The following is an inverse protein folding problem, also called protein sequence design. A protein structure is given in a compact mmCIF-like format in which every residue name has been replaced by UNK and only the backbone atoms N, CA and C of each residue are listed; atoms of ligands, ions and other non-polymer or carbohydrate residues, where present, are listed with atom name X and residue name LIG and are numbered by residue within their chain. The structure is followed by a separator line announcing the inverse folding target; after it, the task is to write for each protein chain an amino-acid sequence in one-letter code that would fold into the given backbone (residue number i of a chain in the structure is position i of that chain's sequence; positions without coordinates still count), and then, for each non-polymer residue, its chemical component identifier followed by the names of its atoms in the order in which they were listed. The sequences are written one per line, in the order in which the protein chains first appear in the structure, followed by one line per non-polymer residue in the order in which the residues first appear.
data_IF_505358094388
#
_entry.id   IF_505358094388
#
_cell.length_a   1.000
_cell.length_b   1.000
_cell.length_c   1.000
_cell.angle_alpha   90.00
_cell.angle_beta   90.00
_cell.angle_gamma   90.00
#
_symmetry.space_group_name_H-M   'P 1'
#
loop_
_entity.id
_entity.type
_entity.pdbx_description
1 polymer ?
#
# COMPACT_ATOMS: atom_id res chain seq x y z
N UNK A 1 9.16 12.72 -29.21
CA UNK A 1 8.68 11.45 -29.75
C UNK A 1 8.27 10.56 -28.06
N UNK A 2 7.67 10.34 -27.84
CA UNK A 2 7.47 8.98 -26.50
C UNK A 2 7.54 10.03 -25.19
N UNK A 3 5.96 10.66 -24.90
CA UNK A 3 6.22 10.83 -23.23
C UNK A 3 4.37 10.07 -23.14
N UNK A 4 3.75 9.23 -24.14
CA UNK A 4 2.62 8.60 -24.01
C UNK A 4 2.21 7.08 -23.34
N UNK A 5 3.38 6.85 -22.64
CA UNK A 5 3.53 5.43 -22.37
C UNK A 5 2.88 5.27 -20.99
N UNK A 6 2.59 6.16 -20.35
CA UNK A 6 2.69 6.33 -18.78
C UNK A 6 1.65 6.48 -17.86
N UNK A 7 0.82 5.97 -18.65
CA UNK A 7 -0.69 6.45 -18.31
C UNK A 7 -1.40 5.46 -17.66
N UNK A 8 -0.93 4.07 -17.88
CA UNK A 8 -2.15 2.79 -17.39
C UNK A 8 -1.36 2.10 -16.14
N UNK A 9 -0.73 2.27 -15.16
CA UNK A 9 -0.15 1.63 -14.00
C UNK A 9 -0.83 2.67 -12.99
N UNK A 10 -2.19 3.48 -13.04
CA UNK A 10 -2.46 3.83 -11.72
C UNK A 10 -3.36 2.73 -11.16
N UNK A 11 -3.95 2.17 -11.38
CA UNK A 11 -5.27 1.14 -10.89
C UNK A 11 -5.23 0.57 -9.84
N UNK A 12 -3.95 -0.28 -9.66
CA UNK A 12 -3.76 -1.32 -8.56
C UNK A 12 -3.62 -1.08 -7.22
N UNK A 13 -3.62 0.26 -6.94
CA UNK A 13 -2.72 0.43 -5.57
C UNK A 13 -3.77 0.95 -4.53
N UNK A 14 -4.87 0.80 -5.20
CA UNK A 14 -6.45 0.88 -4.01
C UNK A 14 -6.89 -0.34 -3.54
N UNK A 15 -6.36 -1.44 -2.95
CA UNK A 15 -7.07 -2.73 -2.73
C UNK A 15 -6.31 -3.26 -1.95
N UNK A 16 -4.60 -2.49 -1.14
CA UNK A 16 -4.38 -2.91 -0.12
C UNK A 16 -3.57 -1.92 0.89
N UNK A 17 -4.71 -1.18 1.47
CA UNK A 17 -4.67 -0.58 2.71
C UNK A 17 -4.83 -1.55 3.76
N UNK A 18 -4.14 -2.38 4.04
CA UNK A 18 -4.42 -3.30 4.94
C UNK A 18 -4.10 -2.78 6.51
N UNK A 19 -4.97 -3.00 7.21
CA UNK A 19 -5.37 -2.39 8.53
C UNK A 19 -3.73 -2.72 9.37
N UNK A 20 -2.40 -1.98 8.96
CA UNK A 20 -1.66 -2.69 9.50
C UNK A 20 -1.12 -1.61 10.70
N UNK A 21 -1.20 -1.44 11.93
CA UNK A 21 -1.12 0.24 12.49
C UNK A 21 0.25 0.52 12.31
N UNK A 22 0.53 1.65 12.49
CA UNK A 22 1.94 2.43 12.78
C UNK A 22 1.62 3.48 13.80
N UNK A 23 3.22 4.02 14.51
CA UNK A 23 3.37 4.39 15.41
C UNK A 23 3.46 6.22 14.80
N UNK A 24 2.96 7.38 16.00
CA UNK A 24 3.28 8.62 15.34
C UNK A 24 3.69 9.46 16.59
N UNK A 25 4.89 9.62 17.14
CA UNK A 25 4.94 10.47 18.08
C UNK A 25 5.95 12.46 17.72
N UNK A 26 5.16 13.45 18.24
CA UNK A 26 5.23 14.59 17.83
C UNK A 26 6.45 15.14 19.51
N UNK A 27 7.43 15.22 19.24
CA UNK A 27 8.19 16.05 19.90
C UNK A 27 8.36 17.51 19.64
N UNK A 28 7.78 18.07 20.45
CA UNK A 28 8.25 19.33 21.11
C UNK A 28 8.64 19.74 22.19
N UNK A 29 9.24 21.48 21.99
CA UNK A 29 9.94 22.02 23.42
C UNK A 29 8.68 22.86 23.77
N UNK A 30 7.82 22.95 22.91
CA UNK A 30 6.95 23.54 23.42
C UNK A 30 5.32 23.47 23.76
N UNK A 31 4.47 23.57 23.97
CA UNK A 31 2.54 23.14 23.90
C UNK A 31 2.43 23.15 22.33
N UNK A 32 2.07 22.12 21.66
CA UNK A 32 1.66 22.45 20.29
C UNK A 32 0.10 21.45 20.44
N UNK A 33 -0.62 22.10 19.67
CA UNK A 33 -1.99 21.34 19.06
C UNK A 33 -1.95 20.74 17.92
N UNK A 34 -1.48 19.94 17.41
CA UNK A 34 -1.71 18.88 16.79
C UNK A 34 -2.72 17.87 15.84
N UNK A 35 -3.47 18.55 14.33
CA UNK A 35 -4.55 18.22 14.09
C UNK A 35 -4.26 16.85 13.15
N UNK A 36 -5.00 15.96 12.84
CA UNK A 36 -4.62 14.68 11.77
C UNK A 36 -5.98 14.61 11.26
N UNK A 37 -6.34 14.57 10.28
CA UNK A 37 -7.36 14.65 9.61
C UNK A 37 -8.38 14.62 10.46
N UNK A 38 -8.69 15.97 11.22
CA UNK A 38 -10.01 16.59 12.10
C UNK A 38 -9.88 16.14 13.24
N UNK A 39 -8.84 15.16 13.82
CA UNK A 39 -8.61 14.64 15.25
C UNK A 39 -7.62 14.93 15.61
N UNK A 40 -7.68 16.29 17.16
CA UNK A 40 -6.54 16.16 17.90
C UNK A 40 -5.86 15.17 18.47
N UNK A 41 -4.68 15.77 18.82
CA UNK A 41 -3.41 14.66 18.81
C UNK A 41 -2.51 15.28 20.14
N UNK A 42 -2.29 14.67 20.99
CA UNK A 42 -1.73 15.43 22.28
C UNK A 42 -0.46 14.94 21.79
N UNK A 43 0.76 16.14 21.98
CA UNK A 43 2.21 16.26 21.91
C UNK A 43 2.95 15.14 22.62
N UNK A 44 4.61 14.67 22.69
CA UNK A 44 4.59 14.07 23.85
C UNK A 44 4.04 12.05 23.79
N UNK A 45 2.65 12.13 23.42
CA UNK A 45 2.50 10.51 23.45
C UNK A 45 2.80 9.97 22.10
N UNK A 46 2.87 8.81 21.83
CA UNK A 46 2.89 7.50 20.93
C UNK A 46 1.38 6.93 20.71
N UNK A 47 1.12 8.22 19.38
CA UNK A 47 -0.26 7.70 18.77
C UNK A 47 -0.17 6.75 18.12
N UNK A 48 -1.28 5.96 17.60
CA UNK A 48 -1.15 4.22 16.72
C UNK A 48 -2.41 4.84 15.82
N UNK A 49 -1.69 4.60 14.76
CA UNK A 49 -2.56 4.90 13.11
C UNK A 49 -2.35 4.02 12.34
N UNK A 50 -3.38 4.18 11.76
CA UNK A 50 -3.22 3.36 10.79
C UNK A 50 -2.35 3.22 9.11
N UNK A 51 -1.10 2.40 8.94
CA UNK A 51 -0.63 2.68 7.67
C UNK A 51 -1.24 3.40 6.97
N UNK A 52 -0.58 4.17 5.63
CA UNK A 52 -1.35 5.37 5.15
C UNK A 52 -0.95 7.09 5.07
N UNK A 53 -0.94 7.61 4.05
CA UNK A 53 -1.13 9.15 4.11
C UNK A 53 -1.85 9.75 5.12
N UNK A 54 -1.62 10.78 5.28
CA UNK A 54 -2.48 11.62 6.59
C UNK A 54 -1.71 13.06 6.24
N UNK A 55 -2.97 14.33 6.23
CA UNK A 55 -2.63 15.55 6.58
C UNK A 55 -2.58 15.64 8.21
N UNK A 56 -1.75 16.36 8.22
CA UNK A 56 -1.66 16.72 9.39
C UNK A 56 -1.09 19.01 9.33
N UNK A 57 -1.78 18.80 10.56
CA UNK A 57 -1.76 20.55 11.05
C UNK A 57 -1.16 20.73 12.22
N UNK A 58 -0.35 21.87 12.45
CA UNK A 58 0.25 21.75 13.55
C UNK A 58 0.46 23.51 13.79
N UNK A 59 0.04 23.74 15.11
CA UNK A 59 0.00 25.48 15.55
C UNK A 59 0.36 25.02 17.22
N UNK A 60 1.34 26.25 17.62
CA UNK A 60 2.04 26.24 18.99
C UNK A 60 0.58 26.83 19.14
N UNK A 61 0.29 26.07 20.80
CA UNK A 61 -0.75 26.79 21.70
C UNK A 61 -1.11 28.19 21.93
N UNK A 62 0.25 28.66 22.23
CA UNK A 62 0.29 29.85 22.45
C UNK A 62 1.18 30.62 21.78
N UNK A 63 0.92 31.58 20.86
CA UNK A 63 1.67 32.15 19.43
C UNK A 63 1.57 33.55 19.83
N UNK A 64 2.72 34.45 20.54
CA UNK A 64 2.83 36.00 20.75
C UNK A 64 2.67 36.35 19.48
N UNK A 65 3.16 35.84 18.20
CA UNK A 65 3.68 36.37 16.87
C UNK A 65 3.14 36.16 15.94
N UNK A 66 2.08 37.28 15.67
CA UNK A 66 1.51 37.31 14.39
C UNK A 66 2.36 37.41 12.98
N UNK A 67 2.13 36.84 12.17
CA UNK A 67 1.13 35.53 11.87
C UNK A 67 1.32 34.92 12.68
N UNK A 68 0.84 34.20 12.90
CA UNK A 68 1.17 32.62 13.81
C UNK A 68 1.55 31.65 12.61
N UNK A 69 2.65 30.67 13.34
CA UNK A 69 3.00 29.94 12.64
C UNK A 69 2.31 28.74 12.59
N UNK A 70 2.32 28.74 11.18
CA UNK A 70 1.16 27.47 10.99
C UNK A 70 2.06 26.33 10.02
N UNK A 71 1.52 25.11 10.68
CA UNK A 71 2.81 23.79 9.83
C UNK A 71 1.95 23.24 9.46
N UNK A 72 1.80 22.98 7.90
CA UNK A 72 0.60 21.93 7.32
C UNK A 72 1.56 21.05 6.37
N UNK A 73 1.97 19.98 6.30
CA UNK A 73 2.51 18.79 5.75
C UNK A 73 1.76 16.91 5.37
N UNK A 74 2.17 16.76 4.70
CA UNK A 74 1.87 15.27 4.55
C UNK A 74 2.35 14.49 5.35
N UNK A 75 2.23 13.22 6.18
CA UNK A 75 2.25 12.65 7.34
C UNK A 75 2.38 10.98 6.40
N UNK A 76 3.03 10.66 6.29
CA UNK A 76 3.08 9.13 5.74
C UNK A 76 4.09 8.10 7.11
N UNK A 77 2.67 7.36 7.57
CA UNK A 77 2.87 6.11 7.96
C UNK A 77 2.99 4.49 8.00
N UNK A 78 4.47 4.06 8.03
CA UNK A 78 5.25 2.86 7.98
C UNK A 78 4.39 2.06 8.74
N UNK A 79 3.90 0.80 8.38
CA UNK A 79 3.32 -0.43 9.43
C UNK A 79 4.57 -0.62 9.92
N UNK A 80 4.28 -1.13 11.64
CA UNK A 80 4.78 -1.12 12.65
C UNK A 80 6.17 -0.30 12.84
N UNK A 81 6.69 0.32 12.13
CA UNK A 81 7.04 1.71 12.43
C UNK A 81 7.11 2.71 13.40
N UNK A 82 8.01 3.89 13.85
CA UNK A 82 7.57 4.81 14.55
C UNK A 82 7.73 6.31 14.13
N UNK A 83 7.29 6.42 13.10
CA UNK A 83 7.68 8.19 13.17
C UNK A 83 7.44 9.45 13.97
N UNK A 84 8.64 10.10 14.16
CA UNK A 84 8.68 10.86 15.12
C UNK A 84 9.27 11.99 14.34
N UNK A 85 8.06 13.34 14.75
CA UNK A 85 8.61 15.04 14.31
C UNK A 85 8.67 15.52 15.27
N UNK A 86 9.77 16.21 15.23
CA UNK A 86 10.70 17.06 16.15
C UNK A 86 9.78 18.60 15.43
N UNK A 87 9.07 19.15 16.38
CA UNK A 87 8.42 20.48 15.82
C UNK A 87 8.89 21.53 17.26
N UNK A 88 9.65 22.53 16.25
CA UNK A 88 10.07 23.82 16.20
C UNK A 88 10.17 25.33 16.05
N UNK A 89 9.37 26.10 17.09
CA UNK A 89 9.06 27.57 16.71
C UNK A 89 10.30 28.23 16.21
N UNK A 90 11.65 28.34 16.46
CA UNK A 90 13.01 28.90 15.66
C UNK A 90 12.50 28.89 14.05
N UNK A 91 12.76 30.17 13.67
CA UNK A 91 12.34 30.14 11.60
C UNK A 91 13.80 29.89 10.97
N UNK A 92 14.73 29.25 11.72
CA UNK A 92 15.68 29.31 11.30
C UNK A 92 16.22 27.50 10.71
N UNK A 93 15.72 26.53 11.58
CA UNK A 93 15.91 25.68 11.04
C UNK A 93 14.41 24.72 11.43
N UNK A 94 13.24 25.04 10.13
CA UNK A 94 13.11 23.31 9.51
C UNK A 94 13.32 22.56 8.77
N UNK A 95 14.55 22.14 9.43
CA UNK A 95 15.32 21.17 9.10
C UNK A 95 14.65 19.84 8.99
N UNK A 96 13.65 19.58 7.88
CA UNK A 96 13.70 17.81 7.98
C UNK A 96 14.67 16.59 8.58
N UNK A 97 15.28 17.21 10.15
CA UNK A 97 15.86 16.21 10.54
C UNK A 97 14.81 14.81 10.24
N UNK A 98 14.73 13.69 9.69
CA UNK A 98 14.94 12.77 9.55
C UNK A 98 15.45 12.57 10.41
N UNK A 99 15.67 12.31 11.68
CA UNK A 99 16.02 11.56 12.56
C UNK A 99 15.55 10.47 12.04
N UNK A 100 15.47 9.67 10.98
CA UNK A 100 16.59 8.26 11.12
C UNK A 100 17.81 8.21 11.62
N UNK A 101 17.50 8.26 13.25
CA UNK A 101 17.20 6.87 13.94
C UNK A 101 16.85 5.97 13.53
N UNK A 102 17.50 5.61 12.37
CA UNK A 102 17.80 3.90 12.00
C UNK A 102 17.75 3.65 13.78
N UNK A 103 16.83 2.87 14.19
CA UNK A 103 17.11 2.42 15.65
C UNK A 103 18.52 1.72 15.43
N UNK A 104 19.69 2.46 16.53
CA UNK A 104 20.56 1.57 17.16
C UNK A 104 20.10 0.19 16.92
N UNK A 105 20.04 -0.59 15.77
CA UNK A 105 19.46 -2.51 16.44
C UNK A 105 20.93 -2.59 16.79
N UNK A 106 20.51 -2.19 18.26
CA UNK A 106 20.69 -2.88 18.97
C UNK A 106 20.69 -4.19 18.85
N UNK A 107 21.61 -4.87 18.74
CA UNK A 107 22.01 -6.18 17.44
C UNK A 107 20.65 -7.22 18.30
N UNK A 108 19.52 -7.29 17.15
CA UNK A 108 19.02 -8.49 17.34
C UNK A 108 20.09 -9.33 17.28
N UNK A 109 19.53 -10.41 18.75
CA UNK A 109 20.16 -11.71 18.47
C UNK A 109 20.54 -12.19 16.83
N UNK A 110 21.80 -12.36 16.42
CA UNK A 110 22.09 -12.61 15.18
C UNK A 110 21.44 -14.12 13.99
N UNK A 111 20.18 -13.89 14.65
CA UNK A 111 19.27 -14.91 13.89
C UNK A 111 18.14 -14.70 13.29
N UNK A 112 18.59 -13.15 13.22
CA UNK A 112 17.63 -12.50 11.82
C UNK A 112 17.63 -12.64 10.91
N UNK A 113 16.29 -13.71 10.33
CA UNK A 113 16.44 -14.50 9.27
C UNK A 113 16.98 -12.73 8.08
N UNK A 114 18.06 -12.84 7.61
CA UNK A 114 17.58 -12.36 5.90
C UNK A 114 16.99 -12.64 5.46
N UNK A 115 15.99 -12.25 4.41
CA UNK A 115 15.34 -12.43 3.69
C UNK A 115 16.41 -13.08 2.26
N UNK A 116 16.77 -13.97 1.88
CA UNK A 116 17.37 -14.24 0.86
C UNK A 116 17.83 -12.87 -0.41
N UNK A 117 18.43 -12.42 -0.50
CA UNK A 117 18.31 -11.85 -2.02
C UNK A 117 18.31 -12.18 -2.89
N UNK A 118 17.41 -12.20 -3.85
CA UNK A 118 16.85 -13.34 -4.68
C UNK A 118 17.68 -12.58 -5.94
N UNK A 119 18.84 -12.92 -6.77
CA UNK A 119 19.69 -12.71 -7.51
C UNK A 119 18.50 -12.23 -8.49
N UNK A 120 18.90 -11.04 -9.40
CA UNK A 120 17.84 -10.29 -10.91
C UNK A 120 17.26 -11.18 -11.94
N UNK A 121 18.33 -12.29 -11.73
CA UNK A 121 18.23 -13.16 -13.22
C UNK A 121 17.29 -14.45 -12.86
N UNK A 122 16.70 -14.56 -11.07
CA UNK A 122 15.63 -15.72 -11.20
C UNK A 122 14.42 -14.73 -10.84
N UNK A 123 14.21 -13.63 -11.15
CA UNK A 123 13.13 -12.43 -10.62
C UNK A 123 12.76 -12.44 -11.66
N UNK A 124 13.31 -12.54 -13.37
CA UNK A 124 12.64 -12.35 -14.40
C UNK A 124 12.04 -13.81 -15.06
N UNK A 125 12.75 -15.02 -14.69
CA UNK A 125 12.27 -15.83 -14.92
C UNK A 125 10.73 -16.39 -14.06
N UNK A 126 10.84 -15.76 -13.21
CA UNK A 126 9.54 -15.57 -12.09
C UNK A 126 8.52 -15.24 -12.67
N UNK A 127 8.85 -14.02 -12.84
CA UNK A 127 7.67 -12.51 -13.83
C UNK A 127 6.90 -13.94 -14.84
N UNK A 128 8.19 -14.21 -15.75
CA UNK A 128 7.74 -14.94 -16.57
C UNK A 128 7.04 -16.02 -16.73
N UNK A 129 6.93 -17.14 -15.97
CA UNK A 129 6.13 -18.13 -15.76
C UNK A 129 5.38 -17.89 -15.00
N UNK A 130 5.15 -16.81 -13.66
CA UNK A 130 3.55 -16.21 -13.47
C UNK A 130 2.92 -15.89 -14.41
N UNK A 131 3.38 -14.94 -15.13
CA UNK A 131 2.44 -14.86 -16.62
C UNK A 131 1.87 -15.59 -17.19
N UNK A 132 2.41 -16.25 -17.67
CA UNK A 132 2.40 -17.80 -18.84
C UNK A 132 1.21 -18.91 -17.57
N UNK A 133 1.42 -19.06 -16.41
CA UNK A 133 0.21 -19.72 -15.57
C UNK A 133 -0.88 -19.24 -15.34
N UNK A 134 -0.85 -17.64 -14.67
CA UNK A 134 -2.15 -17.03 -14.20
C UNK A 134 -2.83 -16.76 -15.75
N UNK A 135 -2.11 -16.80 -17.15
CA UNK A 135 -3.25 -16.65 -18.12
C UNK A 135 -3.26 -17.72 -18.99
N UNK A 136 -3.00 -18.91 -18.22
CA UNK A 136 -4.01 -19.90 -18.86
C UNK A 136 -4.77 -20.71 -17.49
N UNK A 137 -4.40 -19.91 -16.20
CA UNK A 137 -4.97 -20.32 -14.97
C UNK A 137 -6.69 -19.35 -15.32
N UNK A 138 -6.59 -18.75 -16.45
CA UNK A 138 -7.32 -17.18 -16.26
C UNK A 138 -8.81 -18.34 -17.29
N UNK A 139 -7.98 -18.58 -18.06
CA UNK A 139 -8.60 -19.45 -19.05
C UNK A 139 -9.62 -20.63 -19.01
N UNK A 140 -8.83 -21.31 -17.87
CA UNK A 140 -9.40 -22.99 -17.37
C UNK A 140 -10.72 -22.10 -16.73
N UNK A 141 -10.65 -21.10 -15.50
CA UNK A 141 -11.67 -20.81 -15.14
C UNK A 141 -12.66 -20.20 -15.57
N UNK A 142 -12.34 -19.21 -16.67
CA UNK A 142 -13.60 -18.71 -17.57
C UNK A 142 -14.48 -20.31 -18.02
N UNK A 143 -13.41 -21.21 -18.89
CA UNK A 143 -14.20 -22.77 -18.88
C UNK A 143 -15.08 -23.34 -18.08
N UNK A 144 -14.84 -22.91 -16.98
CA UNK A 144 -15.52 -23.58 -15.85
C UNK A 144 -17.21 -22.43 -15.35
N UNK A 145 -16.38 -21.13 -15.64
CA UNK A 145 -18.18 -20.40 -15.04
C UNK A 145 -18.86 -20.36 -16.60
N UNK A 146 -18.75 -20.71 -17.42
CA UNK A 146 -19.29 -21.11 -18.99
C UNK A 146 -19.82 -22.70 -18.59
N UNK A 147 -18.91 -23.52 -18.33
CA UNK A 147 -19.81 -24.79 -17.96
C UNK A 147 -20.95 -24.51 -16.44
N UNK A 148 -20.78 -24.33 -15.32
CA UNK A 148 -21.56 -23.89 -14.65
C UNK A 148 -22.66 -23.15 -14.72
N UNK A 149 -22.12 -21.76 -16.35
CA UNK A 149 -23.39 -21.63 -16.75
C UNK A 149 -24.75 -22.08 -17.30
N UNK A 150 -23.72 -23.12 -18.34
CA UNK A 150 -24.88 -24.22 -19.22
C UNK A 150 -25.76 -24.86 -17.83
N UNK A 151 -25.01 -25.18 -16.83
CA UNK A 151 -25.96 -25.89 -15.83
C UNK A 151 -27.20 -25.12 -15.30
N UNK A 152 -26.48 -23.77 -15.08
CA UNK A 152 -27.44 -22.75 -14.68
C UNK A 152 -28.73 -22.69 -15.68
N UNK A 153 -28.65 -22.72 -16.90
CA UNK A 153 -29.50 -22.53 -18.35
C UNK A 153 -30.54 -23.82 -18.18
N UNK A 154 -29.93 -25.13 -17.63
CA UNK A 154 -30.69 -26.80 -17.83
C UNK A 154 -31.12 -27.22 -16.18
N UNK A 155 -30.92 -26.43 -15.24
CA UNK A 155 -31.59 -26.95 -14.31
C UNK A 155 -32.53 -26.44 -13.84
N UNK A 156 -33.96 -27.27 -13.62
CA UNK A 156 -35.34 -26.68 -13.21
C UNK A 156 -35.88 -26.54 -11.50
N UNK A 157 -34.43 -26.89 -10.62
CA UNK A 157 -34.33 -26.65 -9.65
C UNK A 157 -34.06 -25.33 -9.32
N UNK A 158 -34.93 -24.30 -8.26
CA UNK A 158 -34.38 -23.13 -7.53
C UNK A 158 -33.38 -23.17 -6.70
N UNK A 159 -33.08 -23.63 -6.23
CA UNK A 159 -31.87 -23.91 -5.40
C UNK A 159 -30.42 -24.24 -6.14
N UNK A 160 -30.47 -25.18 -6.91
CA UNK A 160 -29.65 -25.56 -7.94
C UNK A 160 -29.02 -24.59 -8.94
N UNK A 161 -30.14 -23.77 -9.58
CA UNK A 161 -30.32 -22.52 -10.43
C UNK A 161 -29.46 -21.46 -9.38
N UNK A 162 -29.61 -20.79 -8.25
CA UNK A 162 -28.69 -19.96 -7.74
C UNK A 162 -27.54 -20.38 -7.53
N UNK A 163 -27.81 -21.45 -7.04
CA UNK A 163 -25.65 -22.22 -6.55
C UNK A 163 -25.03 -22.22 -7.84
N UNK A 164 -25.45 -22.66 -8.96
CA UNK A 164 -24.65 -22.81 -10.26
C UNK A 164 -24.22 -21.13 -10.85
N UNK A 165 -25.39 -19.94 -10.80
CA UNK A 165 -24.87 -18.75 -11.39
C UNK A 165 -24.03 -18.21 -10.43
N UNK A 166 -24.45 -18.54 -8.70
CA UNK A 166 -23.05 -17.64 -7.97
C UNK A 166 -21.83 -18.39 -8.32
N UNK A 167 -21.43 -19.42 -8.32
CA UNK A 167 -20.57 -19.89 -8.53
C UNK A 167 -19.92 -19.55 -9.91
N UNK A 168 -21.30 -19.75 -11.28
CA UNK A 168 -20.32 -19.49 -12.52
C UNK A 168 -19.82 -17.75 -12.59
N UNK A 169 -20.77 -16.63 -11.45
CA UNK A 169 -20.20 -15.14 -11.30
C UNK A 169 -18.94 -15.22 -10.51
N UNK A 170 -18.49 -16.35 -9.59
CA UNK A 170 -17.23 -16.25 -8.94
C UNK A 170 -16.02 -16.79 -9.71
N UNK A 171 -16.58 -17.64 -10.54
CA UNK A 171 -15.21 -18.48 -11.55
C UNK A 171 -14.60 -16.91 -12.72
N UNK A 172 -15.53 -16.48 -12.56
CA UNK A 172 -15.81 -15.35 -13.66
C UNK A 172 -14.68 -14.09 -13.13
N UNK A 173 -15.20 -13.63 -11.81
CA UNK A 173 -14.33 -12.84 -10.87
C UNK A 173 -13.12 -13.06 -10.88
N UNK A 174 -12.76 -14.59 -10.60
CA UNK A 174 -11.79 -15.35 -10.81
C UNK A 174 -10.89 -15.03 -11.62
N UNK A 175 -11.80 -15.73 -12.60
CA UNK A 175 -10.81 -15.65 -14.29
C UNK A 175 -10.48 -14.19 -14.58
N UNK A 176 -11.13 -13.14 -14.20
CA UNK A 176 -10.42 -11.80 -14.60
C UNK A 176 -9.40 -11.11 -13.86
N UNK A 177 -9.68 -11.57 -12.30
CA UNK A 177 -8.45 -11.06 -11.64
C UNK A 177 -6.36 -11.63 -12.34
N UNK A 178 -6.82 -13.33 -12.64
CA UNK A 178 -5.62 -14.09 -13.33
C UNK A 178 -5.12 -13.58 -14.12
N UNK A 179 -6.33 -12.43 -14.92
CA UNK A 179 -5.49 -12.48 -16.20
C UNK A 179 -4.97 -10.79 -16.26
N UNK A 180 -5.58 -10.12 -14.88
CA UNK A 180 -4.64 -9.16 -14.52
C UNK A 180 -3.69 -9.37 -14.03
N UNK A 181 -3.44 -10.30 -13.26
CA UNK A 181 -2.15 -11.21 -12.72
C UNK A 181 -1.50 -10.86 -13.77
N UNK A 182 -1.83 -11.56 -14.71
CA UNK A 182 -0.58 -11.93 -16.49
C UNK A 182 -0.35 -10.76 -16.69
N UNK A 183 -1.04 -9.83 -16.67
CA UNK A 183 -0.86 -8.30 -17.77
C UNK A 183 0.48 -7.85 -16.79
N UNK A 184 0.02 -7.43 -15.31
CA UNK A 184 0.88 -7.11 -14.33
C UNK A 184 2.38 -7.52 -14.36
N UNK A 185 2.13 -8.90 -14.27
CA UNK A 185 3.80 -9.63 -14.55
C UNK A 185 4.19 -9.86 -15.83
N UNK A 186 3.60 -9.49 -17.15
CA UNK A 186 4.19 -9.25 -18.25
C UNK A 186 5.08 -8.14 -18.24
N UNK A 187 3.88 -7.06 -17.70
CA UNK A 187 4.54 -5.51 -17.93
C UNK A 187 5.70 -4.75 -17.22
N UNK A 188 5.46 -6.35 -15.93
CA UNK A 188 6.96 -5.74 -15.12
C UNK A 188 8.28 -6.52 -15.57
N UNK A 189 7.82 -7.94 -16.47
CA UNK A 189 8.97 -8.26 -16.94
C UNK A 189 9.60 -7.53 -18.06
N UNK A 190 8.93 -6.81 -18.76
CA UNK A 190 9.32 -6.29 -19.98
C UNK A 190 9.51 -4.93 -19.42
N UNK A 191 9.27 -4.17 -18.33
CA UNK A 191 9.95 -3.27 -17.78
C UNK A 191 11.36 -3.33 -17.55
N UNK A 192 11.25 -4.61 -16.46
CA UNK A 192 12.69 -5.14 -16.53
C UNK A 192 13.70 -5.07 -17.50
N UNK A 193 13.39 -5.39 -17.99
CA UNK A 193 14.27 -6.26 -19.47
C UNK A 193 14.12 -4.76 -20.52
N UNK A 194 13.70 -3.95 -20.22
CA UNK A 194 13.86 -2.66 -21.23
C UNK A 194 14.60 -1.82 -20.43
N UNK A 195 14.64 -1.80 -18.91
CA UNK A 195 15.78 -1.14 -18.33
C UNK A 195 17.48 -1.47 -17.80
N UNK A 196 17.65 -2.61 -18.65
CA UNK A 196 18.72 -3.35 -18.39
C UNK A 196 19.23 -3.25 -19.90
#
# INVERSE_FOLDING_TARGET
MNKLCLLFIFFASGLFAQNDPGFVRFEANETWVIEINDSLIQSGTINELSAGSYKFNARPQISYSWPALFIEDTLQVIPYDTVVFVLSTDKSIVKNKLIQKKPKLTSYPENGYQPPIMKRTKLKSGLLISAIAANWLSFYLKRQADDNYKNYRSASNLSKINNYYDRSKQFDNYSSIMLGISVAALSSYIYISLTE
#
